data_IF_455500151953
#
_entry.id   IF_455500151953
#
_cell.length_a   1.000
_cell.length_b   1.000
_cell.length_c   1.000
_cell.angle_alpha   90.00
_cell.angle_beta   90.00
_cell.angle_gamma   90.00
#
_symmetry.space_group_name_H-M   'P 1'
#
loop_
_entity.id
_entity.type
_entity.pdbx_description
1 polymer ?
#
# COMPACT_ATOMS: atom_id res chain seq x y z
N UNK A 1 -32.79 -28.37 28.50
CA UNK A 1 -32.16 -27.22 28.66
C UNK A 1 -31.57 -27.61 27.38
N UNK A 2 -31.40 -26.69 26.42
CA UNK A 2 -30.56 -26.02 25.06
C UNK A 2 -29.76 -25.57 25.15
N UNK A 3 -28.69 -26.23 25.26
CA UNK A 3 -27.22 -25.48 25.82
C UNK A 3 -26.47 -25.26 24.21
N UNK A 4 -27.05 -24.85 23.30
CA UNK A 4 -26.72 -24.76 21.95
C UNK A 4 -26.34 -24.25 20.84
N UNK A 5 -26.52 -22.81 21.60
CA UNK A 5 -26.53 -21.52 20.92
C UNK A 5 -25.35 -20.99 20.98
N UNK A 6 -24.17 -21.05 21.83
CA UNK A 6 -22.99 -20.01 22.07
C UNK A 6 -21.63 -20.23 21.12
N UNK A 7 -22.20 -21.65 20.23
CA UNK A 7 -20.88 -21.91 19.37
C UNK A 7 -21.07 -20.64 18.08
N UNK A 8 -21.29 -19.93 17.69
CA UNK A 8 -21.45 -18.64 16.50
C UNK A 8 -21.42 -17.54 16.59
N UNK A 9 -20.81 -17.37 17.87
CA UNK A 9 -20.08 -16.39 18.29
C UNK A 9 -18.71 -15.82 18.09
N UNK A 10 -17.94 -17.34 18.46
CA UNK A 10 -16.69 -17.39 18.46
C UNK A 10 -16.07 -17.27 16.81
N UNK A 11 -16.51 -17.86 16.14
CA UNK A 11 -16.24 -17.91 14.80
C UNK A 11 -15.76 -16.50 13.91
N UNK A 12 -16.64 -15.23 14.33
CA UNK A 12 -16.32 -14.46 13.64
C UNK A 12 -15.38 -13.41 14.66
N UNK A 13 -14.73 -13.38 15.59
CA UNK A 13 -13.81 -13.14 15.93
C UNK A 13 -12.46 -13.60 15.49
N UNK A 14 -12.84 -14.88 15.56
CA UNK A 14 -11.73 -15.80 14.99
C UNK A 14 -11.00 -15.36 13.91
N UNK A 15 -11.64 -15.36 12.85
CA UNK A 15 -11.64 -14.79 11.57
C UNK A 15 -10.89 -13.28 11.53
N UNK A 16 -10.84 -12.65 12.18
CA UNK A 16 -10.38 -11.26 11.90
C UNK A 16 -9.16 -11.26 12.76
N UNK A 17 -9.27 -12.00 14.11
CA UNK A 17 -8.08 -11.93 14.58
C UNK A 17 -6.97 -12.56 14.01
N UNK A 18 -7.23 -13.66 13.47
CA UNK A 18 -6.45 -14.84 11.99
C UNK A 18 -5.49 -13.81 10.85
N UNK A 19 -6.96 -13.08 10.41
CA UNK A 19 -6.27 -12.36 9.47
C UNK A 19 -5.22 -11.19 9.52
N UNK A 20 -5.92 -10.40 10.98
CA UNK A 20 -4.74 -9.15 11.48
C UNK A 20 -2.91 -10.25 11.80
N UNK A 21 -3.43 -11.97 12.53
CA UNK A 21 -2.34 -11.80 12.66
C UNK A 21 -1.32 -12.50 11.59
N UNK A 22 -2.03 -12.99 10.60
CA UNK A 22 -1.80 -13.11 8.81
C UNK A 22 -0.99 -11.58 8.23
N UNK A 23 -1.49 -10.91 8.59
CA UNK A 23 -0.86 -9.66 7.83
C UNK A 23 0.16 -8.94 8.50
N UNK A 24 0.45 -8.99 9.57
CA UNK A 24 1.25 -8.67 10.19
C UNK A 24 2.92 -9.54 10.70
N UNK A 25 2.34 -10.73 10.05
CA UNK A 25 3.50 -11.68 9.55
C UNK A 25 4.16 -11.38 8.48
N UNK A 26 3.47 -11.32 7.24
CA UNK A 26 3.72 -10.87 6.21
C UNK A 26 4.47 -9.67 6.01
N UNK A 27 3.58 -8.57 6.67
CA UNK A 27 4.51 -7.47 6.81
C UNK A 27 5.43 -7.22 7.50
N UNK A 28 6.04 -7.93 7.84
CA UNK A 28 7.41 -7.90 8.95
C UNK A 28 8.11 -8.86 8.17
N UNK A 29 8.32 -10.22 7.29
CA UNK A 29 8.57 -10.44 6.30
C UNK A 29 9.07 -9.44 5.44
N UNK A 30 8.20 -8.94 4.34
CA UNK A 30 8.01 -8.02 3.60
C UNK A 30 9.67 -6.63 4.11
N UNK A 31 9.55 -6.44 5.25
CA UNK A 31 10.44 -5.56 6.37
C UNK A 31 12.16 -5.99 5.79
N UNK A 32 11.68 -7.42 6.78
CA UNK A 32 13.45 -7.98 6.83
C UNK A 32 14.30 -8.27 4.89
N UNK A 33 13.30 -9.14 4.13
CA UNK A 33 13.66 -9.66 2.51
C UNK A 33 14.15 -8.04 2.45
N UNK A 34 13.90 -6.82 2.42
CA UNK A 34 13.89 -5.26 2.07
C UNK A 34 15.23 -4.58 2.80
N UNK A 35 15.95 -5.60 3.71
CA UNK A 35 16.65 -4.74 4.11
C UNK A 35 16.23 -4.27 5.80
N UNK A 36 14.90 -4.16 5.98
CA UNK A 36 14.30 -3.18 7.19
C UNK A 36 13.89 -3.61 8.38
N UNK A 37 14.02 -3.13 9.28
CA UNK A 37 13.30 -3.80 10.58
C UNK A 37 12.15 -3.19 11.31
N UNK A 38 11.75 -3.74 12.27
CA UNK A 38 10.08 -3.13 13.13
C UNK A 38 10.12 -1.71 13.11
N UNK A 39 11.83 -1.00 13.43
CA UNK A 39 11.45 0.17 13.88
C UNK A 39 11.46 0.71 12.77
N UNK A 40 11.69 0.39 11.26
CA UNK A 40 11.61 1.19 10.27
C UNK A 40 10.14 1.34 9.42
N UNK A 41 9.44 0.85 10.20
CA UNK A 41 7.77 0.97 10.11
C UNK A 41 6.94 2.04 10.07
N UNK A 42 8.05 2.82 11.62
CA UNK A 42 7.25 4.67 11.66
C UNK A 42 7.58 5.05 10.11
N UNK A 43 8.63 4.84 9.56
CA UNK A 43 8.49 5.64 8.27
C UNK A 43 7.79 5.15 7.03
N UNK A 44 7.19 3.70 6.73
CA UNK A 44 6.58 3.81 6.11
C UNK A 44 4.87 4.11 6.68
N UNK A 45 4.40 4.37 7.42
CA UNK A 45 3.31 4.93 7.71
C UNK A 45 3.76 6.92 8.23
N UNK A 46 4.90 6.99 7.44
CA UNK A 46 4.71 8.77 7.43
C UNK A 46 4.92 9.24 6.71
N UNK A 47 5.48 7.93 5.31
CA UNK A 47 5.54 8.14 3.62
C UNK A 47 4.67 9.34 3.11
N UNK A 48 4.50 10.21 2.88
CA UNK A 48 3.28 11.85 1.97
C UNK A 48 2.71 12.15 3.30
N UNK A 49 3.73 12.18 4.50
CA UNK A 49 3.09 13.56 5.72
C UNK A 49 4.47 14.57 5.48
N UNK A 50 3.90 15.47 5.55
CA UNK A 50 4.86 17.07 6.09
C UNK A 50 6.24 16.75 6.91
N UNK A 51 7.04 16.85 6.98
CA UNK A 51 8.20 16.93 7.62
C UNK A 51 8.66 15.80 7.75
N UNK A 52 8.59 14.48 7.09
CA UNK A 52 9.31 13.09 7.19
C UNK A 52 11.02 13.33 6.21
N UNK A 53 11.48 13.26 7.69
CA UNK A 53 13.03 13.55 7.41
C UNK A 53 13.23 11.55 7.10
N UNK A 54 13.82 10.94 5.98
CA UNK A 54 13.56 9.57 5.74
C UNK A 54 15.18 9.41 6.29
N UNK A 55 15.53 8.60 7.79
CA UNK A 55 16.88 8.48 8.01
C UNK A 55 17.84 8.11 6.81
N UNK A 56 19.12 8.26 6.83
CA UNK A 56 20.10 8.18 5.80
C UNK A 56 20.77 6.61 5.47
N UNK A 57 20.40 5.62 6.75
CA UNK A 57 20.38 4.10 7.20
C UNK A 57 18.94 3.81 5.89
N UNK A 58 18.43 4.40 6.21
CA UNK A 58 16.99 3.85 4.83
C UNK A 58 16.89 3.92 3.46
N UNK A 59 17.12 3.53 2.81
CA UNK A 59 17.30 3.55 1.15
C UNK A 59 16.04 3.65 0.64
N UNK A 60 14.95 4.41 -0.14
CA UNK A 60 14.53 4.47 -0.65
C UNK A 60 13.96 3.22 -1.64
N UNK A 61 14.95 2.92 -2.11
CA UNK A 61 14.88 1.70 -3.22
C UNK A 61 14.46 0.68 -2.17
N UNK A 62 14.80 0.42 -1.15
CA UNK A 62 14.04 -0.92 0.32
C UNK A 62 12.84 -0.46 0.16
N UNK A 63 12.03 0.87 0.61
CA UNK A 63 11.06 1.37 1.10
C UNK A 63 10.07 0.89 0.01
N UNK A 64 10.33 1.16 -1.49
CA UNK A 64 9.57 0.99 -2.86
C UNK A 64 9.98 -0.62 -2.66
N UNK A 65 10.36 -1.47 -2.27
CA UNK A 65 10.18 -2.60 -2.55
C UNK A 65 9.65 -3.17 -1.92
N UNK A 66 9.79 -3.09 -0.64
CA UNK A 66 8.93 -3.18 0.67
C UNK A 66 7.57 -3.10 0.39
N UNK A 67 7.36 -1.70 0.07
CA UNK A 67 5.76 -1.29 -0.66
C UNK A 67 5.01 -2.51 -1.58
N UNK A 68 6.02 -2.67 -2.58
CA UNK A 68 5.79 -3.88 -3.57
C UNK A 68 5.57 -5.20 -2.98
N UNK A 69 6.18 -5.70 -1.87
CA UNK A 69 6.29 -6.69 -1.19
C UNK A 69 4.08 -6.81 -0.53
N UNK A 70 4.11 -5.64 -0.08
CA UNK A 70 2.89 -5.30 0.56
C UNK A 70 1.64 -5.20 -0.01
N UNK A 71 1.89 -4.66 -1.71
CA UNK A 71 0.77 -4.77 -2.08
C UNK A 71 0.14 -6.42 -2.97
N UNK A 72 1.95 -6.99 -3.52
CA UNK A 72 1.55 -8.24 -3.84
C UNK A 72 0.99 -9.11 -2.75
N UNK A 73 0.92 -9.05 -0.57
CA UNK A 73 0.28 -9.97 -1.07
C UNK A 73 -0.73 -9.74 -0.59
N UNK A 74 -1.35 -8.19 -0.60
CA UNK A 74 -3.01 -7.88 0.03
C UNK A 74 -3.63 -8.07 -1.24
N UNK A 75 -3.58 -8.19 -2.98
CA UNK A 75 -3.84 -8.64 -3.72
C UNK A 75 -4.67 -9.66 -3.49
N UNK A 76 -3.44 -11.11 -2.97
CA UNK A 76 -3.75 -12.26 -2.34
C UNK A 76 -4.62 -12.18 -1.62
N UNK A 77 -4.44 -11.90 -0.51
CA UNK A 77 -5.43 -11.63 0.53
C UNK A 77 -7.04 -11.17 0.12
N UNK A 78 -7.41 -10.61 -0.53
CA UNK A 78 -8.58 -9.36 -1.05
C UNK A 78 -8.93 -10.07 -2.17
N UNK A 79 -8.74 -11.40 -2.62
CA UNK A 79 -8.74 -11.43 -4.14
C UNK A 79 -9.00 -10.75 -5.20
N UNK A 80 -8.43 -9.20 -5.20
CA UNK A 80 -8.11 -8.28 -6.10
C UNK A 80 -7.16 -8.60 -7.27
N UNK A 81 -7.85 -8.38 -8.60
CA UNK A 81 -7.27 -8.73 -10.00
C UNK A 81 -6.24 -7.58 -10.24
N UNK A 82 -6.57 -6.20 -9.46
CA UNK A 82 -5.32 -5.08 -9.82
C UNK A 82 -4.21 -5.04 -9.89
N UNK A 83 -3.49 -4.87 -11.19
CA UNK A 83 -2.09 -5.02 -10.86
C UNK A 83 -1.78 -3.35 -10.25
N UNK A 84 -0.62 -3.44 -10.13
CA UNK A 84 -0.02 -2.28 -8.96
C UNK A 84 -0.53 -0.94 -10.08
N UNK A 85 0.17 -0.54 -10.69
CA UNK A 85 -0.10 0.25 -12.22
C UNK A 85 -1.82 0.94 -12.03
N UNK A 86 -2.61 -0.15 -12.55
CA UNK A 86 -3.85 0.08 -12.60
C UNK A 86 -4.67 0.88 -10.98
N UNK A 87 -4.03 0.00 -9.64
CA UNK A 87 -4.15 0.96 -8.54
C UNK A 87 -3.92 2.06 -8.36
N UNK A 88 -2.42 2.75 -8.61
CA UNK A 88 -1.65 3.93 -8.79
C UNK A 88 -2.63 4.79 -9.73
N UNK A 89 -2.90 4.12 -11.09
CA UNK A 89 -3.98 5.00 -11.77
C UNK A 89 -5.01 5.37 -11.48
N UNK A 90 -5.86 4.64 -10.67
CA UNK A 90 -7.43 4.83 -9.89
C UNK A 90 -6.64 5.94 -8.89
N UNK A 91 -5.83 6.10 -8.25
CA UNK A 91 -5.47 6.71 -6.98
C UNK A 91 -5.70 7.90 -7.70
N UNK A 92 -4.27 8.06 -8.87
CA UNK A 92 -4.40 9.35 -9.53
C UNK A 92 -5.75 10.07 -10.12
N UNK A 93 -6.60 8.97 -10.30
CA UNK A 93 -7.95 9.35 -11.21
C UNK A 93 -8.90 10.31 -10.27
N UNK A 94 -9.04 9.28 -8.87
CA UNK A 94 -9.83 9.80 -8.14
C UNK A 94 -10.01 10.25 -7.30
N UNK A 95 -8.73 11.03 -6.72
CA UNK A 95 -8.04 11.83 -5.41
C UNK A 95 -8.30 12.77 -6.39
N UNK A 96 -8.86 13.40 -5.24
CA UNK A 96 -9.35 15.46 -5.62
C UNK A 96 -7.66 15.97 -4.89
N UNK A 97 -6.95 15.43 -4.27
CA UNK A 97 -5.44 15.99 -4.38
C UNK A 97 -4.59 16.37 -5.56
N UNK A 98 -4.84 15.44 -6.69
CA UNK A 98 -4.51 15.43 -8.18
C UNK A 98 -5.50 16.02 -9.40
N UNK A 99 -6.89 16.34 -9.00
CA UNK A 99 -7.78 16.41 -9.79
C UNK A 99 -7.97 18.23 -10.20
N UNK A 100 -6.81 19.09 -9.18
CA UNK A 100 -7.00 20.36 -9.29
C UNK A 100 -6.12 21.18 -10.55
N UNK A 101 -5.23 20.39 -11.11
CA UNK A 101 -3.90 20.09 -11.61
C UNK A 101 -4.20 19.42 -12.71
N UNK A 102 -4.74 19.54 -14.06
CA UNK A 102 -4.55 18.81 -15.33
C UNK A 102 -3.13 18.56 -15.61
N UNK A 103 -2.46 19.38 -15.67
CA UNK A 103 -1.30 18.95 -16.06
C UNK A 103 -0.02 18.33 -14.80
N UNK A 104 -0.37 18.57 -13.97
CA UNK A 104 0.56 17.23 -12.72
C UNK A 104 -0.24 16.36 -13.16
N UNK A 105 -1.52 16.08 -13.46
CA UNK A 105 -2.20 14.39 -13.32
C UNK A 105 -1.50 13.80 -14.80
N UNK A 106 -1.67 14.96 -15.78
CA UNK A 106 -1.13 14.01 -16.93
C UNK A 106 0.39 13.38 -16.67
N UNK A 107 1.50 14.51 -16.62
CA UNK A 107 2.78 13.98 -16.20
C UNK A 107 3.06 12.99 -15.20
N UNK A 108 1.98 12.85 -14.39
CA UNK A 108 1.80 11.73 -13.15
C UNK A 108 1.41 10.28 -14.17
N UNK A 109 0.68 10.29 -14.99
CA UNK A 109 0.07 9.26 -16.07
C UNK A 109 1.41 8.73 -17.24
N UNK A 110 2.07 10.01 -17.63
CA UNK A 110 3.20 10.05 -18.63
C UNK A 110 3.97 8.93 -17.98
N UNK A 111 4.44 9.56 -16.01
CA UNK A 111 5.84 9.26 -15.83
C UNK A 111 5.21 7.58 -15.61
N UNK A 112 3.90 6.96 -14.93
CA UNK A 112 3.51 5.53 -14.57
C UNK A 112 3.34 5.24 -16.07
N UNK A 113 3.11 5.19 -16.79
CA UNK A 113 3.11 4.66 -18.06
C UNK A 113 4.48 4.05 -18.66
N UNK A 114 5.40 5.44 -18.78
CA UNK A 114 7.02 4.89 -19.02
C UNK A 114 7.22 3.97 -17.98
N UNK A 115 7.12 3.80 -16.49
CA UNK A 115 8.22 2.97 -15.95
C UNK A 115 7.37 1.99 -15.67
N UNK A 116 6.10 1.40 -15.82
CA UNK A 116 5.49 0.12 -16.24
C UNK A 116 5.86 -0.26 -17.57
N UNK A 117 6.29 0.18 -18.39
CA UNK A 117 7.16 -0.22 -19.60
C UNK A 117 8.49 -0.82 -18.95
N UNK A 118 9.25 -0.06 -18.47
CA UNK A 118 10.66 -0.03 -18.04
C UNK A 118 10.49 -1.37 -17.04
N UNK A 119 9.44 -1.29 -15.91
CA UNK A 119 9.28 -2.21 -14.96
C UNK A 119 9.21 -3.88 -15.25
N UNK A 120 8.48 -3.63 -16.64
CA UNK A 120 8.08 -5.59 -17.48
C UNK A 120 7.27 -6.13 -16.47
N UNK A 121 6.81 -5.56 -15.60
CA UNK A 121 5.57 -6.29 -14.39
C UNK A 121 6.19 -6.49 -12.78
N UNK A 122 7.32 -6.09 -12.94
CA UNK A 122 7.83 -6.48 -11.56
C UNK A 122 7.64 -4.55 -10.89
N UNK A 123 6.58 -4.76 -9.91
CA UNK A 123 6.55 -4.44 -8.87
C UNK A 123 7.24 -2.94 -7.87
N UNK A 124 8.46 -4.18 -7.56
CA UNK A 124 9.58 -3.36 -6.83
C UNK A 124 10.14 -2.60 -7.93
N UNK A 125 10.65 -2.37 -9.00
CA UNK A 125 11.29 -1.92 -10.19
C UNK A 125 9.96 -0.56 -10.21
N UNK A 126 8.93 -1.21 -10.72
CA UNK A 126 8.04 -0.27 -10.83
C UNK A 126 7.96 1.50 -10.22
N UNK A 127 7.96 0.78 -8.58
CA UNK A 127 7.61 1.70 -7.56
C UNK A 127 9.26 2.75 -7.40
N UNK A 128 10.06 2.15 -7.54
CA UNK A 128 11.69 2.59 -7.94
C UNK A 128 11.76 3.94 -8.79
N UNK A 129 11.18 3.53 -10.00
CA UNK A 129 11.18 4.39 -11.27
C UNK A 129 10.28 5.79 -11.11
N UNK A 130 8.87 5.41 -10.73
CA UNK A 130 8.45 6.12 -10.75
C UNK A 130 9.09 7.54 -8.89
N UNK A 131 9.77 7.11 -8.34
CA UNK A 131 10.13 7.11 -6.83
C UNK A 131 8.95 7.41 -6.10
N UNK A 132 8.37 6.24 -5.91
CA UNK A 132 6.97 6.18 -5.05
C UNK A 132 7.27 6.70 -3.56
N UNK A 133 8.50 7.21 -3.02
CA UNK A 133 8.55 7.67 -1.68
C UNK A 133 8.38 9.30 -1.66
N UNK A 134 9.01 10.12 -2.88
CA UNK A 134 8.73 11.18 -2.63
C UNK A 134 7.69 12.06 -3.53
N UNK A 135 7.65 13.07 -3.19
CA UNK A 135 6.94 14.45 -4.22
C UNK A 135 7.36 14.01 -6.03
N UNK A 136 5.88 13.89 -6.83
CA UNK A 136 4.56 13.99 -6.05
C UNK A 136 4.03 12.35 -5.86
N UNK A 137 4.24 11.29 -5.68
CA UNK A 137 3.64 10.44 -6.42
C UNK A 137 3.89 9.50 -4.67
N UNK A 138 4.46 10.40 -3.66
CA UNK A 138 4.30 10.21 -1.74
C UNK A 138 3.02 10.32 -1.55
N UNK A 139 2.13 10.98 -1.98
CA UNK A 139 0.46 11.50 -1.91
C UNK A 139 -0.01 10.33 -2.34
N UNK A 140 0.12 9.60 -3.17
CA UNK A 140 -0.46 8.20 -3.32
C UNK A 140 -0.54 7.27 -2.45
N UNK A 141 0.69 7.13 -1.70
CA UNK A 141 0.50 5.81 -0.67
C UNK A 141 -0.25 6.68 0.42
N UNK A 142 -0.21 8.25 0.47
CA UNK A 142 -1.25 9.07 1.67
C UNK A 142 -2.97 8.41 1.00
N UNK A 143 -2.79 8.92 -0.03
CA UNK A 143 -4.56 9.20 -0.60
C UNK A 143 -4.84 7.57 -0.51
N UNK A 144 -4.73 6.42 -0.98
CA UNK A 144 -4.09 5.39 -0.81
C UNK A 144 -5.01 5.07 0.96
N UNK A 145 -4.37 4.96 1.45
CA UNK A 145 -4.46 4.83 2.71
C UNK A 145 -5.91 5.20 3.46
N UNK A 146 -6.51 6.72 2.91
CA UNK A 146 -7.36 7.16 3.28
C UNK A 146 -8.77 6.65 2.31
N UNK A 147 -8.57 5.97 0.84
CA UNK A 147 -9.68 5.53 0.16
C UNK A 147 -9.44 4.03 0.57
N UNK A 148 -8.71 3.73 0.97
CA UNK A 148 -8.85 2.11 1.32
C UNK A 148 -9.55 1.90 2.91
N UNK A 149 -9.48 3.41 3.66
CA UNK A 149 -9.43 3.08 5.47
C UNK A 149 -11.13 3.51 4.90
N UNK A 150 -11.30 4.70 3.35
CA UNK A 150 -13.04 4.79 4.06
C UNK A 150 -13.70 3.47 3.72
N UNK A 151 -13.49 3.10 2.79
CA UNK A 151 -14.38 1.85 2.11
C UNK A 151 -14.30 0.31 3.02
N UNK A 152 -13.59 0.35 4.17
CA UNK A 152 -13.55 -0.30 5.16
C UNK A 152 -14.84 0.11 6.30
N UNK A 153 -15.71 1.52 6.32
CA UNK A 153 -16.80 1.79 6.84
C UNK A 153 -18.11 1.80 6.56
N UNK A 154 -18.15 1.40 5.19
CA UNK A 154 -19.38 1.52 4.47
C UNK A 154 -19.51 0.18 4.20
N UNK A 155 -19.04 -0.93 4.78
CA UNK A 155 -19.79 -2.29 5.02
C UNK A 155 -19.90 -2.53 6.53
N UNK A 156 -19.94 -1.75 7.64
CA UNK A 156 -20.01 -2.16 8.85
C UNK A 156 -21.97 -2.17 9.02
#
# INVERSE_FOLDING_TARGET
MNRLFIFLIVLVAGSRADKRHDYGQKMSQCLIENGLNETHLKYVFRIGKVNLEIPSDVSEEALACMLACVYNFTITMRETQKTLDEAILDVINLDDMFNNDENKRKALKETLDKCKTEAAGDNCKLLQCIKVTRDPFDKIITAGRYNYGYLRRDNE
#
